data_IF_855534330155
#
_entry.id   IF_855534330155
#
_cell.length_a   1.000
_cell.length_b   1.000
_cell.length_c   1.000
_cell.angle_alpha   90.00
_cell.angle_beta   90.00
_cell.angle_gamma   90.00
#
_symmetry.space_group_name_H-M   'P 1'
#
loop_
_entity.id
_entity.type
_entity.pdbx_description
1 polymer ?
#
# COMPACT_ATOMS: atom_id res chain seq x y z
N UNK A 1 -6.63 9.59 53.74
CA UNK A 1 -6.59 9.01 52.57
C UNK A 1 -6.81 9.46 50.96
N UNK A 2 -6.51 10.27 50.20
CA UNK A 2 -6.33 10.94 48.69
C UNK A 2 -6.91 9.87 48.26
N UNK A 3 -8.56 9.98 47.64
CA UNK A 3 -8.77 9.30 46.19
C UNK A 3 -7.45 9.84 45.21
N UNK A 4 -6.81 8.93 44.19
CA UNK A 4 -5.90 8.94 43.32
C UNK A 4 -7.34 9.31 41.83
N UNK A 5 -7.03 10.80 41.22
CA UNK A 5 -7.65 10.87 40.45
C UNK A 5 -8.24 9.61 39.43
N UNK A 6 -8.81 9.42 39.12
CA UNK A 6 -9.41 8.05 37.82
C UNK A 6 -9.46 8.82 36.12
N UNK A 7 -8.13 9.54 36.05
CA UNK A 7 -8.23 10.59 34.63
C UNK A 7 -7.43 10.39 33.23
N UNK A 8 -6.51 8.99 33.81
CA UNK A 8 -5.26 8.72 32.86
C UNK A 8 -6.12 7.85 31.75
N UNK A 9 -7.17 6.91 31.84
CA UNK A 9 -7.45 5.72 30.36
C UNK A 9 -8.19 6.11 29.56
N UNK A 10 -8.66 7.09 29.61
CA UNK A 10 -9.35 7.88 28.50
C UNK A 10 -8.71 8.35 27.61
N UNK A 11 -7.76 9.55 27.97
CA UNK A 11 -6.73 10.21 27.10
C UNK A 11 -5.78 8.84 26.78
N UNK A 12 -5.57 8.39 27.43
CA UNK A 12 -4.15 7.32 26.46
C UNK A 12 -5.40 6.61 25.60
N UNK A 13 -6.30 5.99 25.81
CA UNK A 13 -7.16 5.47 24.38
C UNK A 13 -7.56 6.27 22.92
N UNK A 14 -7.82 7.93 23.35
CA UNK A 14 -7.63 8.84 22.38
C UNK A 14 -6.39 8.90 22.03
N UNK A 15 -5.07 8.93 22.15
CA UNK A 15 -4.11 9.34 21.95
C UNK A 15 -3.03 7.74 21.10
N UNK A 16 -4.19 7.16 21.77
CA UNK A 16 -3.43 5.56 20.92
C UNK A 16 -4.32 5.59 19.32
N UNK A 17 -5.86 5.83 19.56
CA UNK A 17 -6.43 6.34 18.51
C UNK A 17 -6.25 6.80 17.87
N UNK A 18 -5.26 8.22 17.92
CA UNK A 18 -4.66 9.31 17.16
C UNK A 18 -3.73 9.29 16.58
N UNK A 19 -2.92 8.10 17.40
CA UNK A 19 -1.71 7.76 16.78
C UNK A 19 -2.24 6.60 15.90
N UNK A 20 -2.27 5.66 15.82
CA UNK A 20 -3.00 4.75 14.66
C UNK A 20 -3.82 5.39 13.50
N UNK A 21 -4.21 6.53 13.63
CA UNK A 21 -4.95 7.23 12.38
C UNK A 21 -3.73 8.17 11.78
N UNK A 22 -2.83 8.32 12.64
CA UNK A 22 -1.67 9.02 11.77
C UNK A 22 -0.85 8.05 10.79
N UNK A 23 -0.66 7.27 11.92
CA UNK A 23 0.17 5.71 11.29
C UNK A 23 -0.37 5.15 9.58
N UNK A 24 -1.85 5.10 9.78
CA UNK A 24 -3.02 5.18 9.02
C UNK A 24 -2.58 5.47 7.88
N UNK A 25 -3.05 7.30 7.59
CA UNK A 25 -2.71 8.00 7.18
C UNK A 25 -1.65 8.73 6.30
N UNK A 26 -0.51 7.55 6.55
CA UNK A 26 1.26 7.86 6.37
C UNK A 26 1.39 6.59 5.67
N UNK A 27 0.73 5.06 5.67
CA UNK A 27 0.80 4.07 5.04
C UNK A 27 -0.02 4.27 3.84
N UNK A 28 -0.51 5.33 3.95
CA UNK A 28 -2.11 5.25 2.74
C UNK A 28 -1.26 6.20 1.62
N UNK A 29 -0.57 7.41 2.25
CA UNK A 29 0.39 8.06 1.24
C UNK A 29 1.99 7.42 0.86
N UNK A 30 2.49 6.60 1.47
CA UNK A 30 3.39 5.74 1.12
C UNK A 30 3.21 5.23 -0.06
N UNK A 31 1.38 4.08 -0.04
CA UNK A 31 1.61 2.97 -0.98
C UNK A 31 1.02 4.16 -2.29
N UNK A 32 0.53 5.54 -1.99
CA UNK A 32 -0.06 6.22 -2.76
C UNK A 32 1.60 6.42 -3.84
N UNK A 33 3.10 6.90 -3.15
CA UNK A 33 3.36 7.39 -3.43
C UNK A 33 4.41 5.81 -4.57
N UNK A 34 4.25 4.65 -3.75
CA UNK A 34 4.53 3.73 -4.68
C UNK A 34 3.86 3.28 -5.56
N UNK A 35 2.45 3.64 -5.62
CA UNK A 35 1.70 3.22 -7.03
C UNK A 35 2.12 4.55 -7.84
N UNK A 36 2.54 5.63 -7.88
CA UNK A 36 2.89 6.98 -8.67
C UNK A 36 4.20 6.29 -9.30
N UNK A 37 5.03 5.39 -8.43
CA UNK A 37 6.38 5.04 -9.10
C UNK A 37 6.00 3.80 -10.14
N UNK A 38 4.98 2.98 -9.70
CA UNK A 38 4.78 1.91 -10.43
C UNK A 38 3.68 2.45 -11.89
N UNK A 39 3.49 3.28 -11.39
CA UNK A 39 2.56 3.51 -12.87
C UNK A 39 3.21 4.66 -13.98
N UNK A 40 4.49 5.17 -13.57
CA UNK A 40 5.04 6.23 -14.12
C UNK A 40 6.17 5.46 -14.87
N UNK A 41 7.18 4.60 -14.15
CA UNK A 41 8.11 3.82 -14.67
C UNK A 41 7.99 1.84 -15.27
N UNK A 42 6.72 1.30 -14.80
CA UNK A 42 6.52 0.44 -15.21
C UNK A 42 5.55 0.39 -16.12
N UNK A 43 4.46 0.64 -15.88
CA UNK A 43 3.29 0.45 -16.81
C UNK A 43 3.46 1.12 -17.71
N UNK A 44 3.91 2.17 -17.98
CA UNK A 44 4.24 3.04 -19.18
C UNK A 44 4.82 2.54 -20.48
N UNK A 45 5.67 1.32 -19.93
CA UNK A 45 6.21 0.42 -21.29
C UNK A 45 5.77 -0.65 -21.24
N UNK A 46 4.23 -1.25 -20.62
CA UNK A 46 3.81 -2.23 -21.24
C UNK A 46 3.11 -2.48 -22.72
N UNK A 47 3.60 -3.33 -23.36
CA UNK A 47 2.84 -3.76 -24.22
C UNK A 47 1.19 -3.71 -24.15
N UNK A 48 0.69 -3.15 -24.64
CA UNK A 48 -1.14 -3.27 -25.16
C UNK A 48 -1.62 -4.40 -25.76
N UNK A 49 -0.47 -4.98 -26.66
CA UNK A 49 -1.24 -6.51 -27.06
C UNK A 49 -0.83 -7.51 -26.44
N UNK A 50 0.51 -7.53 -25.75
CA UNK A 50 1.06 -9.09 -25.08
C UNK A 50 1.05 -8.68 -23.23
N UNK A 51 0.88 -7.47 -22.85
CA UNK A 51 0.67 -7.19 -21.53
C UNK A 51 2.43 -7.59 -20.86
N UNK A 52 3.02 -7.65 -21.78
CA UNK A 52 4.56 -7.86 -21.26
C UNK A 52 5.18 -6.94 -21.96
N UNK A 53 6.69 -6.86 -20.70
CA UNK A 53 7.55 -5.19 -19.97
C UNK A 53 8.82 -5.72 -21.06
N UNK A 54 9.62 -4.69 -21.42
CA UNK A 54 10.54 -4.90 -22.13
C UNK A 54 11.63 -4.72 -20.73
N UNK A 55 12.96 -5.71 -20.63
CA UNK A 55 14.01 -5.54 -19.75
C UNK A 55 14.29 -3.75 -20.01
N UNK A 56 14.47 -3.14 -20.45
CA UNK A 56 15.14 -1.31 -20.37
C UNK A 56 14.06 -1.00 -21.38
N UNK A 57 14.06 0.66 -20.94
CA UNK A 57 13.62 1.43 -21.17
C UNK A 57 13.61 1.71 -22.59
N UNK A 58 14.70 1.83 -23.35
CA UNK A 58 15.53 2.52 -24.84
C UNK A 58 14.94 0.97 -25.62
N UNK A 59 14.60 -0.57 -25.65
CA UNK A 59 14.77 -1.20 -26.16
C UNK A 59 13.19 -2.04 -25.58
N UNK A 60 12.40 -1.57 -26.44
CA UNK A 60 10.62 -1.74 -26.96
C UNK A 60 10.46 -2.96 -27.33
N UNK A 61 11.32 -3.59 -28.35
CA UNK A 61 11.17 -4.57 -29.21
C UNK A 61 10.64 -6.07 -28.91
N UNK A 62 11.34 -6.26 -28.31
CA UNK A 62 11.65 -7.75 -27.01
C UNK A 62 11.16 -7.24 -25.41
N UNK A 63 10.46 -8.44 -25.22
CA UNK A 63 9.77 -8.70 -23.94
C UNK A 63 10.41 -9.70 -23.39
N UNK A 64 10.75 -9.24 -22.11
CA UNK A 64 11.72 -10.23 -20.98
C UNK A 64 10.50 -10.90 -20.15
N UNK A 65 10.12 -12.09 -20.12
CA UNK A 65 9.63 -12.97 -19.22
C UNK A 65 9.84 -12.39 -17.58
N UNK A 66 11.07 -12.68 -17.60
CA UNK A 66 11.14 -12.75 -15.77
C UNK A 66 11.16 -10.91 -15.33
N UNK A 67 11.58 -10.15 -15.87
CA UNK A 67 11.07 -8.80 -15.74
C UNK A 67 9.42 -8.44 -15.60
N UNK A 68 9.03 -9.21 -16.36
CA UNK A 68 7.05 -9.31 -16.30
C UNK A 68 6.68 -9.45 -15.13
N UNK A 69 7.32 -10.93 -14.66
CA UNK A 69 6.88 -11.35 -13.58
C UNK A 69 7.26 -10.60 -12.32
N UNK A 70 8.12 -9.71 -12.13
CA UNK A 70 8.94 -9.27 -11.42
C UNK A 70 7.35 -8.02 -11.20
N UNK A 71 7.53 -7.55 -11.88
CA UNK A 71 6.85 -6.21 -12.28
C UNK A 71 5.12 -6.94 -11.60
N UNK A 72 4.51 -7.84 -12.09
CA UNK A 72 3.35 -8.09 -11.93
C UNK A 72 2.97 -8.69 -10.46
N UNK A 73 4.53 -9.14 -9.73
CA UNK A 73 4.25 -9.34 -8.41
C UNK A 73 4.53 -8.51 -7.52
N UNK A 74 5.36 -7.10 -7.78
CA UNK A 74 4.98 -5.98 -7.83
C UNK A 74 3.79 -5.33 -7.13
N UNK A 75 3.03 -4.92 -8.40
CA UNK A 75 1.87 -4.28 -8.45
C UNK A 75 0.60 -5.43 -7.83
N UNK A 76 0.82 -6.78 -7.46
CA UNK A 76 0.14 -7.50 -6.91
C UNK A 76 0.24 -7.55 -5.23
N UNK A 77 1.01 -7.46 -5.37
CA UNK A 77 1.72 -6.96 -3.56
C UNK A 77 1.19 -5.41 -3.36
N UNK A 78 1.29 -4.38 -4.01
CA UNK A 78 0.78 -3.51 -3.76
C UNK A 78 -0.85 -3.32 -3.61
N UNK A 79 -1.29 -4.07 -4.62
CA UNK A 79 -2.73 -4.58 -4.22
C UNK A 79 -3.39 -4.70 -3.27
N UNK A 80 -2.69 -5.81 -3.00
CA UNK A 80 -3.08 -6.72 -1.66
C UNK A 80 -2.78 -5.90 -0.14
N UNK A 81 -2.00 -4.78 0.10
CA UNK A 81 -1.34 -3.64 0.23
C UNK A 81 -2.63 -2.96 1.02
N UNK A 82 -2.86 -2.34 -0.37
CA UNK A 82 -3.82 -1.48 -0.52
C UNK A 82 -5.40 -2.39 0.42
N UNK A 83 -5.39 -3.74 -0.53
CA UNK A 83 -6.48 -4.20 0.40
C UNK A 83 -6.17 -4.36 1.70
N UNK A 84 -5.53 -5.16 2.23
CA UNK A 84 -5.33 -5.56 3.65
C UNK A 84 -5.02 -4.68 4.14
N UNK A 85 -4.66 -3.08 4.04
CA UNK A 85 -4.39 -2.11 5.13
C UNK A 85 -6.04 -1.50 5.46
N UNK A 86 -6.34 -1.38 4.13
CA UNK A 86 -7.37 -0.09 3.92
C UNK A 86 -9.08 -0.56 4.49
N UNK A 87 -9.17 -2.31 3.62
CA UNK A 87 -10.36 -3.09 4.16
C UNK A 87 -10.35 -3.30 5.39
N UNK A 88 -9.10 -3.45 5.82
CA UNK A 88 -8.91 -3.85 7.91
C UNK A 88 -9.63 -2.77 8.79
N UNK A 89 -9.50 -1.38 8.17
CA UNK A 89 -10.58 -0.21 8.68
C UNK A 89 -12.13 -0.69 8.75
N UNK A 90 -13.06 -1.28 7.72
CA UNK A 90 -13.92 -0.96 7.12
C UNK A 90 -14.87 -2.27 7.41
N UNK A 91 -13.84 -3.57 7.78
CA UNK A 91 -15.54 -4.14 8.47
C UNK A 91 -14.37 -5.82 9.40
N UNK A 92 -14.90 -5.78 10.14
CA UNK A 92 -15.48 -6.37 10.99
C UNK A 92 -15.49 -7.66 9.96
N UNK A 93 -14.86 -8.49 10.56
CA UNK A 93 -15.29 -10.29 10.43
C UNK A 93 -15.92 -10.55 12.04
N UNK A 94 -17.13 -9.35 11.73
CA UNK A 94 -18.18 -10.29 12.31
C UNK A 94 -18.52 -11.38 11.97
N UNK A 95 -18.48 -12.17 13.00
CA UNK A 95 -18.64 -13.56 13.35
C UNK A 95 -18.73 -14.53 11.68
#
# INVERSE_FOLDING_TARGET
MYPKPKVSTSLDTELAEALKTNDYSDCIRRLDQYYGQVKRQLLRYQSPTTGLFPRVSCHTNEAHIRDSLYICSAIWALFQAYTKRIDDDRGKGHE
#
